data_IF_028326612010
#
_entry.id   IF_028326612010
#
_cell.length_a   1.000
_cell.length_b   1.000
_cell.length_c   1.000
_cell.angle_alpha   90.00
_cell.angle_beta   90.00
_cell.angle_gamma   90.00
#
_symmetry.space_group_name_H-M   'P 1'
#
loop_
_entity.id
_entity.type
_entity.pdbx_description
1 polymer ?
#
# COMPACT_ATOMS: atom_id res chain seq x y z
N UNK A 1 -19.72 26.20 -13.39
CA UNK A 1 -18.63 24.86 -13.34
C UNK A 1 -18.32 24.88 -11.52
N UNK A 2 -18.79 24.13 -10.56
CA UNK A 2 -18.71 24.68 -9.19
C UNK A 2 -17.51 23.88 -9.34
N UNK A 3 -16.58 25.03 -9.00
CA UNK A 3 -14.94 24.60 -8.07
C UNK A 3 -15.15 23.54 -7.15
N UNK A 4 -14.22 22.90 -7.43
CA UNK A 4 -13.89 21.52 -6.14
C UNK A 4 -13.48 22.02 -4.81
N UNK A 5 -13.77 21.65 -3.86
CA UNK A 5 -12.37 21.88 -2.72
C UNK A 5 -11.57 20.86 -2.75
N UNK A 6 -10.34 21.63 -2.82
CA UNK A 6 -8.97 20.64 -2.66
C UNK A 6 -8.36 20.74 -1.84
N UNK A 7 -8.27 20.13 -0.54
CA UNK A 7 -7.47 20.61 0.90
C UNK A 7 -5.97 21.03 0.28
N UNK A 8 -5.55 22.08 0.79
CA UNK A 8 -4.08 22.67 0.36
C UNK A 8 -3.25 21.86 0.35
N UNK A 9 -2.95 20.92 1.48
CA UNK A 9 -1.56 19.90 1.27
C UNK A 9 -2.03 18.83 0.26
N UNK A 10 -3.17 18.40 -0.01
CA UNK A 10 -3.13 17.61 -1.17
C UNK A 10 -2.78 18.65 -2.58
N UNK A 11 -3.44 20.10 -2.81
CA UNK A 11 -3.37 20.52 -3.69
C UNK A 11 -1.73 20.98 -4.06
N UNK A 12 -1.26 21.04 -2.93
CA UNK A 12 0.77 21.06 -2.99
C UNK A 12 1.14 19.88 -3.53
N UNK A 13 0.92 18.86 -2.89
CA UNK A 13 1.18 17.18 -3.36
C UNK A 13 0.78 17.11 -4.76
N UNK A 14 -0.21 16.98 -5.35
CA UNK A 14 -0.63 17.58 -7.00
C UNK A 14 -0.34 18.37 -7.55
N UNK A 15 0.32 19.62 -7.44
CA UNK A 15 1.33 20.23 -8.17
C UNK A 15 2.62 20.20 -8.19
N UNK A 16 2.99 19.63 -7.04
CA UNK A 16 4.59 18.51 -7.06
C UNK A 16 4.26 17.12 -8.06
N UNK A 17 3.21 16.58 -8.49
CA UNK A 17 3.37 15.10 -9.15
C UNK A 17 3.30 15.62 -10.67
N UNK A 18 2.13 16.83 -10.69
CA UNK A 18 2.10 17.04 -12.36
C UNK A 18 3.40 18.31 -12.74
N UNK A 19 4.02 18.53 -11.74
CA UNK A 19 5.05 19.26 -11.71
C UNK A 19 6.55 18.30 -12.83
N UNK A 20 6.61 17.12 -12.58
CA UNK A 20 7.87 16.56 -12.77
C UNK A 20 7.40 16.30 -14.27
N UNK A 21 8.51 16.26 -14.97
CA UNK A 21 8.85 16.33 -16.04
C UNK A 21 9.43 14.74 -16.11
N UNK A 22 8.70 14.15 -17.62
CA UNK A 22 9.54 12.68 -18.16
C UNK A 22 8.38 12.41 -18.70
N UNK A 23 8.33 10.93 -18.68
CA UNK A 23 7.25 9.74 -19.40
C UNK A 23 6.34 10.03 -18.30
N UNK A 24 5.32 9.89 -18.33
CA UNK A 24 4.08 9.33 -17.21
C UNK A 24 4.57 7.74 -17.52
N UNK A 25 3.84 7.17 -16.28
CA UNK A 25 3.91 6.07 -15.79
C UNK A 25 2.99 5.10 -16.39
N UNK A 26 2.43 5.06 -17.11
CA UNK A 26 1.31 4.48 -18.60
C UNK A 26 2.80 4.43 -19.50
N UNK A 27 3.52 5.31 -19.82
CA UNK A 27 4.33 5.10 -21.04
C UNK A 27 5.35 4.52 -20.77
N UNK A 28 5.87 3.91 -19.61
CA UNK A 28 7.54 3.00 -19.10
C UNK A 28 7.17 1.79 -19.36
N UNK A 29 8.20 1.07 -19.83
CA UNK A 29 8.10 -0.31 -19.90
C UNK A 29 7.52 -1.00 -18.04
N UNK A 30 7.07 -2.08 -18.26
CA UNK A 30 6.31 -2.79 -16.86
C UNK A 30 7.42 -2.41 -16.19
N UNK A 31 8.47 -3.34 -16.29
CA UNK A 31 9.75 -3.06 -14.94
C UNK A 31 9.77 -1.48 -14.67
N UNK A 32 10.22 -0.67 -15.63
CA UNK A 32 10.59 0.41 -15.07
C UNK A 32 9.21 1.47 -14.03
N UNK A 33 7.74 1.17 -14.56
CA UNK A 33 6.67 1.23 -14.20
C UNK A 33 6.69 0.90 -12.43
N UNK A 34 6.94 -0.65 -12.38
CA UNK A 34 7.09 -1.13 -10.90
C UNK A 34 8.18 -0.13 -10.24
N UNK A 35 9.81 -0.07 -11.14
CA UNK A 35 10.37 0.09 -10.04
C UNK A 35 9.91 1.92 -9.67
N UNK A 36 9.68 2.40 -10.57
CA UNK A 36 9.10 4.14 -10.13
C UNK A 36 8.20 4.10 -8.59
N UNK A 37 7.47 3.19 -9.01
CA UNK A 37 5.89 3.20 -8.02
C UNK A 37 6.88 2.94 -6.67
N UNK A 38 7.95 2.02 -6.89
CA UNK A 38 8.67 1.73 -5.68
C UNK A 38 9.50 2.70 -4.68
N UNK A 39 10.16 3.11 -5.75
CA UNK A 39 10.63 4.55 -5.36
C UNK A 39 9.56 5.42 -5.08
N UNK A 40 8.46 6.15 -5.42
CA UNK A 40 7.64 6.89 -4.60
C UNK A 40 7.23 6.37 -3.31
N UNK A 41 6.96 5.50 -3.16
CA UNK A 41 6.76 4.82 -1.68
C UNK A 41 7.14 5.58 -0.26
N UNK A 42 8.59 6.12 -0.77
CA UNK A 42 9.39 7.15 0.25
C UNK A 42 9.21 9.12 0.10
N UNK A 43 8.25 9.57 -1.11
CA UNK A 43 7.71 10.29 -1.51
C UNK A 43 6.67 11.24 -0.49
N UNK A 44 5.48 10.25 -0.36
CA UNK A 44 4.71 10.85 0.20
C UNK A 44 3.86 9.96 1.62
N UNK A 45 4.43 8.46 1.41
CA UNK A 45 3.91 7.91 2.65
C UNK A 45 4.70 7.89 4.28
N UNK A 46 3.51 7.86 4.80
CA UNK A 46 4.12 7.59 6.33
C UNK A 46 5.00 6.90 6.87
N UNK A 47 5.46 7.11 7.69
CA UNK A 47 6.21 6.15 8.23
C UNK A 47 5.59 4.51 8.62
N UNK A 48 6.14 3.71 8.57
CA UNK A 48 5.37 2.98 9.52
C UNK A 48 4.94 2.39 10.55
N UNK A 49 6.24 2.76 11.32
CA UNK A 49 6.30 2.51 12.91
C UNK A 49 6.41 1.24 13.26
N UNK A 50 6.29 0.99 14.31
CA UNK A 50 6.10 -0.42 14.84
C UNK A 50 5.08 -0.78 15.35
N UNK A 51 4.77 -2.18 15.25
CA UNK A 51 3.55 -2.90 15.18
C UNK A 51 4.34 -4.57 16.05
N UNK A 52 3.34 -4.94 17.05
CA UNK A 52 3.53 -6.15 17.36
C UNK A 52 3.48 -7.01 16.72
N UNK A 53 2.87 -6.99 15.21
CA UNK A 53 2.89 -8.47 14.71
C UNK A 53 3.11 -7.66 13.15
N UNK A 54 4.83 -8.33 12.69
CA UNK A 54 4.46 -7.44 11.17
C UNK A 54 5.21 -9.09 10.28
N UNK A 55 4.32 -9.57 9.71
CA UNK A 55 5.37 -11.08 9.72
C UNK A 55 4.58 -11.55 7.98
N UNK A 56 5.62 -12.03 7.30
CA UNK A 56 5.47 -12.36 6.01
C UNK A 56 4.86 -14.07 5.94
N UNK A 57 3.74 -14.27 5.37
CA UNK A 57 2.75 -15.41 5.54
C UNK A 57 2.60 -15.70 4.08
N UNK A 58 3.05 -17.34 3.55
CA UNK A 58 2.27 -18.00 2.99
C UNK A 58 0.98 -18.89 2.90
N UNK A 59 -0.30 -18.47 1.58
CA UNK A 59 -1.14 -18.52 1.83
C UNK A 59 -1.38 -19.55 0.72
N UNK A 60 -1.91 -21.20 1.66
CA UNK A 60 -2.72 -22.15 0.00
C UNK A 60 -3.26 -21.36 -0.70
N UNK A 61 -2.79 -21.44 -2.37
CA UNK A 61 -4.45 -21.17 -3.25
C UNK A 61 -4.20 -22.58 -4.28
N UNK A 62 -5.01 -22.04 -5.17
CA UNK A 62 -5.43 -22.81 -5.68
C UNK A 62 -4.48 -23.72 -7.09
N UNK A 63 -3.65 -22.44 -7.57
CA UNK A 63 -2.40 -22.89 -8.80
C UNK A 63 -1.27 -22.01 -7.43
N UNK A 64 -1.06 -22.88 -6.23
CA UNK A 64 0.36 -22.63 -5.15
C UNK A 64 0.30 -21.61 -4.08
N UNK A 65 1.30 -21.47 -3.81
CA UNK A 65 1.59 -20.05 -2.65
C UNK A 65 1.09 -18.82 -3.00
N UNK A 66 0.56 -18.05 -2.22
CA UNK A 66 0.22 -17.16 -2.20
C UNK A 66 0.77 -15.98 -1.18
N UNK A 67 1.93 -14.88 -1.83
CA UNK A 67 2.50 -14.63 -0.40
C UNK A 67 1.72 -13.62 -0.18
N UNK A 68 1.87 -13.27 1.39
CA UNK A 68 1.30 -11.98 1.91
C UNK A 68 1.70 -11.67 3.04
N UNK A 69 1.28 -10.62 3.30
CA UNK A 69 2.09 -9.75 4.92
C UNK A 69 0.71 -9.90 6.04
N UNK A 70 0.88 -9.93 7.13
CA UNK A 70 0.02 -9.90 8.19
C UNK A 70 0.36 -8.43 8.91
N UNK A 71 -0.13 -7.75 9.55
CA UNK A 71 0.00 -6.47 10.43
C UNK A 71 -0.51 -6.68 11.47
N UNK A 72 -0.32 -6.88 12.95
CA UNK A 72 -1.09 -6.42 13.90
C UNK A 72 -0.69 -5.54 14.88
N UNK A 73 -1.79 -4.67 15.50
CA UNK A 73 -0.59 -3.85 16.61
C UNK A 73 -0.68 -4.84 18.12
N UNK A 74 -1.58 -6.13 18.11
CA UNK A 74 -1.06 -6.83 19.12
C UNK A 74 -0.42 -8.17 18.84
N UNK A 75 0.27 -8.44 20.12
CA UNK A 75 0.51 -10.20 19.76
C UNK A 75 -0.36 -10.98 20.36
N UNK A 76 -0.84 -10.49 21.17
CA UNK A 76 -2.17 -11.16 21.94
C UNK A 76 -3.63 -11.29 21.93
N UNK A 77 -3.62 -11.09 20.29
CA UNK A 77 -5.06 -11.06 19.98
C UNK A 77 -5.79 -12.14 20.28
N UNK A 78 -7.17 -12.06 20.94
CA UNK A 78 -8.33 -13.05 20.59
C UNK A 78 -8.59 -13.76 19.18
N UNK A 79 -8.94 -14.75 18.72
CA UNK A 79 -9.89 -14.93 17.30
C UNK A 79 -10.94 -13.73 17.61
N UNK A 80 -10.97 -12.97 15.91
CA UNK A 80 -11.61 -12.22 16.23
C UNK A 80 -11.72 -12.12 13.98
N UNK A 81 -12.09 -10.50 13.71
CA UNK A 81 -12.28 -10.36 12.58
C UNK A 81 -10.70 -10.08 12.11
N UNK A 82 -10.39 -10.29 10.85
CA UNK A 82 -9.10 -9.99 9.78
C UNK A 82 -10.34 -9.03 8.74
N UNK A 83 -8.80 -7.79 8.49
CA UNK A 83 -9.23 -7.39 7.22
C UNK A 83 -8.34 -7.86 5.95
N UNK A 84 -9.05 -8.50 5.64
CA UNK A 84 -7.96 -9.09 3.88
C UNK A 84 -7.95 -7.64 2.67
N UNK A 85 -6.97 -7.15 2.41
CA UNK A 85 -6.20 -6.25 1.77
C UNK A 85 -5.99 -6.49 0.36
N UNK A 86 -6.16 -5.96 -0.72
CA UNK A 86 -5.97 -6.35 -1.88
C UNK A 86 -5.63 -4.58 -2.52
N UNK A 87 -4.25 -4.78 -3.22
CA UNK A 87 -3.63 -3.36 -3.32
C UNK A 87 -4.40 -3.49 -4.54
N UNK A 88 -4.14 -1.65 -4.97
CA UNK A 88 -4.39 -1.30 -6.03
C UNK A 88 -3.30 -1.24 -7.36
N UNK A 89 -3.51 -0.86 -8.53
CA UNK A 89 -2.14 -1.22 -9.25
C UNK A 89 -2.87 -1.52 -11.04
N UNK A 90 -4.19 -1.58 -11.14
CA UNK A 90 -4.43 -2.71 -12.47
C UNK A 90 -3.95 -3.65 -12.92
N UNK A 91 -3.42 -4.51 -11.68
CA UNK A 91 -2.90 -6.01 -12.22
C UNK A 91 -1.80 -5.51 -12.59
N UNK A 92 -0.69 -4.61 -12.71
CA UNK A 92 0.67 -4.32 -13.00
C UNK A 92 1.49 -3.40 -12.53
N UNK A 93 1.05 -2.85 -11.46
CA UNK A 93 2.01 -2.35 -10.80
C UNK A 93 1.20 -2.45 -9.29
N UNK A 94 2.10 -2.45 -8.60
CA UNK A 94 1.75 -2.56 -6.39
C UNK A 94 2.19 -4.03 -6.39
N UNK A 95 2.60 -3.86 -5.26
CA UNK A 95 3.18 -5.01 -4.53
C UNK A 95 2.58 -4.80 -2.47
N UNK A 96 3.14 -5.82 -1.74
CA UNK A 96 2.79 -5.46 -0.25
C UNK A 96 3.69 -4.37 0.27
N UNK A 97 5.09 -4.13 -0.31
CA UNK A 97 6.03 -3.11 0.01
C UNK A 97 5.18 -1.34 -0.14
N UNK A 98 4.42 -1.66 -1.47
CA UNK A 98 4.32 -0.31 -1.52
C UNK A 98 2.89 0.21 -0.97
N UNK A 99 1.90 -0.53 -0.47
CA UNK A 99 0.76 -0.27 0.40
C UNK A 99 1.15 -0.76 1.63
N UNK A 100 2.12 -0.86 2.33
CA UNK A 100 2.56 -1.34 3.21
C UNK A 100 2.43 -0.48 4.83
N UNK A 101 2.68 1.02 4.48
CA UNK A 101 1.84 2.28 5.18
C UNK A 101 1.01 2.35 5.05
N UNK A 102 -0.02 2.01 4.29
CA UNK A 102 -1.41 2.01 4.72
C UNK A 102 -2.16 0.89 5.64
N UNK A 103 -1.38 -0.48 5.46
CA UNK A 103 -1.71 -1.70 6.34
C UNK A 103 -1.75 -1.07 7.77
N UNK A 104 0.08 -0.95 7.58
CA UNK A 104 0.17 -0.83 9.13
C UNK A 104 -0.39 0.08 10.02
N UNK A 105 -0.90 1.06 9.38
CA UNK A 105 -1.78 2.36 9.95
C UNK A 105 -3.14 1.69 9.98
N UNK A 106 -3.93 1.21 8.94
CA UNK A 106 -4.99 0.56 9.48
C UNK A 106 -5.03 -0.44 10.33
N UNK A 107 -4.50 -1.09 10.37
CA UNK A 107 -3.88 -2.65 11.56
C UNK A 107 -4.35 -1.74 13.08
N UNK A 108 -3.22 -0.41 13.09
CA UNK A 108 -3.40 0.52 14.57
C UNK A 108 -4.54 1.51 14.71
N UNK A 109 -5.27 2.09 13.78
CA UNK A 109 -6.43 2.77 13.58
C UNK A 109 -8.02 1.81 13.96
N UNK A 110 -8.13 0.35 12.96
CA UNK A 110 -8.73 -0.42 13.18
C UNK A 110 -8.98 -1.46 14.72
N UNK A 111 -7.80 -1.14 15.10
CA UNK A 111 -7.40 -2.16 15.99
C UNK A 111 -7.53 -3.93 15.60
N UNK A 112 -7.49 -3.82 14.53
CA UNK A 112 -8.01 -5.46 13.51
C UNK A 112 -6.85 -5.74 12.69
N UNK A 113 -5.95 -7.14 12.63
CA UNK A 113 -5.11 -7.76 11.83
C UNK A 113 -5.82 -7.42 10.29
N UNK A 114 -4.45 -6.88 9.73
CA UNK A 114 -4.70 -6.72 8.36
C UNK A 114 -3.74 -8.22 7.81
N UNK A 115 -4.23 -8.52 6.85
CA UNK A 115 -3.72 -9.60 5.35
C UNK A 115 -3.33 -8.51 4.27
N UNK A 116 -2.23 -8.02 3.87
CA UNK A 116 -1.78 -7.69 2.90
C UNK A 116 -1.68 -9.11 1.90
N UNK A 117 -1.84 -9.01 0.86
CA UNK A 117 -2.13 -9.85 -0.38
C UNK A 117 -1.18 -10.12 -1.76
N UNK A 118 -0.23 -10.22 -2.29
CA UNK A 118 0.34 -10.22 -2.90
C UNK A 118 0.00 -10.97 -4.57
N UNK A 119 -0.71 -10.42 -5.35
CA UNK A 119 -1.26 -11.21 -6.20
C UNK A 119 -0.76 -10.17 -7.76
#
# INVERSE_FOLDING_TARGET
MTEHFVRPDVAGFLAFLNGQEGPKLHELPIAEGRATMMAMRHVADADIGTLAVKKDIAIPGPSGIIPARLYDARSDRAPGPVMVFYHGGGFVIGNLDTHEPYCAEAARQLDMPVISIDY
#
